data_IF_805790318393
#
_entry.id   IF_805790318393
#
_cell.length_a   1.000
_cell.length_b   1.000
_cell.length_c   1.000
_cell.angle_alpha   90.00
_cell.angle_beta   90.00
_cell.angle_gamma   90.00
#
_symmetry.space_group_name_H-M   'P 1'
#
loop_
_entity.id
_entity.type
_entity.pdbx_description
1 polymer ?
#
# COMPACT_ATOMS: atom_id res chain seq x y z
N UNK A 1 -13.68 63.25 -18.52
CA UNK A 1 -12.94 62.79 -18.51
C UNK A 1 -11.46 62.27 -17.66
N UNK A 2 -11.18 62.86 -16.64
CA UNK A 2 -10.48 62.93 -15.74
C UNK A 2 -10.45 61.65 -14.79
N UNK A 3 -12.30 62.11 -14.24
CA UNK A 3 -13.03 61.09 -13.09
C UNK A 3 -12.84 59.57 -12.95
N UNK A 4 -13.02 59.62 -14.27
CA UNK A 4 -12.67 58.07 -15.01
C UNK A 4 -11.43 57.45 -14.64
N UNK A 5 -10.67 57.96 -14.80
CA UNK A 5 -8.98 57.42 -14.14
C UNK A 5 -8.74 57.43 -12.94
N UNK A 6 -9.45 58.02 -12.21
CA UNK A 6 -9.21 57.96 -11.13
C UNK A 6 -9.83 56.67 -10.66
N UNK A 7 -11.07 56.32 -10.37
CA UNK A 7 -11.57 55.56 -10.51
C UNK A 7 -10.75 53.56 -10.94
N UNK A 8 -10.03 54.54 -11.86
CA UNK A 8 -8.99 53.33 -12.18
C UNK A 8 -8.25 52.74 -11.71
N UNK A 9 -7.33 53.46 -10.82
CA UNK A 9 -6.70 53.85 -9.93
C UNK A 9 -6.99 52.92 -8.76
N UNK A 10 -7.97 53.46 -8.16
CA UNK A 10 -8.76 53.04 -6.95
C UNK A 10 -9.05 51.61 -6.77
N UNK A 11 -9.89 51.41 -8.25
CA UNK A 11 -9.73 49.71 -8.34
C UNK A 11 -8.44 48.80 -8.68
N UNK A 12 -7.37 49.61 -9.09
CA UNK A 12 -6.52 48.91 -9.29
C UNK A 12 -5.27 48.63 -7.77
N UNK A 13 -5.67 49.88 -7.13
CA UNK A 13 -4.69 49.67 -5.73
C UNK A 13 -5.77 48.43 -4.81
N UNK A 14 -7.11 47.86 -5.14
CA UNK A 14 -7.96 47.18 -4.04
C UNK A 14 -7.55 45.85 -4.76
N UNK A 15 -7.28 45.75 -5.94
CA UNK A 15 -6.83 44.46 -6.36
C UNK A 15 -5.60 43.59 -5.93
N UNK A 16 -4.37 44.53 -5.64
CA UNK A 16 -3.45 43.93 -5.19
C UNK A 16 -3.37 43.55 -3.64
N UNK A 17 -4.39 43.63 -2.85
CA UNK A 17 -4.39 43.11 -1.58
C UNK A 17 -5.70 42.06 -1.40
N UNK A 18 -5.70 41.17 -2.49
CA UNK A 18 -6.38 39.68 -2.91
C UNK A 18 -4.98 38.88 -3.38
N UNK A 19 -3.94 38.67 -2.98
CA UNK A 19 -3.17 37.62 -3.60
C UNK A 19 -3.02 36.85 -2.19
N UNK A 20 -3.58 35.81 -2.11
CA UNK A 20 -3.27 34.60 -0.93
C UNK A 20 -1.64 34.73 -0.78
N UNK A 21 -1.03 35.28 0.31
CA UNK A 21 0.60 34.95 0.60
C UNK A 21 0.79 33.18 0.51
N UNK A 22 1.27 32.50 -0.10
CA UNK A 22 1.80 31.63 -0.07
C UNK A 22 2.17 31.51 0.89
N UNK A 23 2.73 30.36 1.56
CA UNK A 23 3.09 30.25 3.13
C UNK A 23 4.25 30.03 2.80
N UNK A 24 5.39 30.61 2.54
CA UNK A 24 6.56 30.22 2.63
C UNK A 24 7.38 29.00 2.72
N UNK A 25 7.09 28.27 1.65
CA UNK A 25 7.69 26.47 2.03
C UNK A 25 8.99 26.91 2.68
N UNK A 26 9.30 26.55 3.89
CA UNK A 26 10.03 26.92 4.72
C UNK A 26 10.60 25.17 5.13
N UNK A 27 11.92 25.33 4.06
CA UNK A 27 12.67 24.15 4.15
C UNK A 27 13.67 24.40 4.97
N UNK A 28 13.24 24.81 6.52
CA UNK A 28 14.00 24.84 7.60
C UNK A 28 15.36 23.74 7.77
N UNK A 29 16.71 24.57 6.76
CA UNK A 29 18.00 23.79 7.27
C UNK A 29 18.03 24.68 8.44
N UNK A 30 17.85 24.04 9.49
CA UNK A 30 18.39 25.21 10.49
C UNK A 30 19.49 24.58 11.19
N UNK A 31 20.13 26.01 10.56
CA UNK A 31 22.11 25.68 10.99
C UNK A 31 21.72 25.91 12.48
N UNK A 32 21.76 25.00 13.72
CA UNK A 32 21.79 25.30 14.85
C UNK A 32 23.37 24.87 15.15
N UNK A 33 23.52 25.57 16.19
CA UNK A 33 24.94 25.62 17.48
C UNK A 33 24.26 24.17 18.36
N UNK A 34 25.45 23.29 18.21
CA UNK A 34 25.50 22.56 20.16
C UNK A 34 24.22 22.18 20.67
N UNK A 35 23.66 21.32 20.55
CA UNK A 35 23.48 20.47 21.45
C UNK A 35 22.70 19.30 20.65
N UNK A 36 22.64 17.99 20.23
CA UNK A 36 21.75 17.22 19.27
C UNK A 36 21.15 16.60 20.48
N UNK A 37 19.99 17.40 20.83
CA UNK A 37 18.77 16.57 21.76
C UNK A 37 18.28 16.08 20.36
N UNK A 38 18.02 14.25 20.43
CA UNK A 38 17.14 13.71 19.12
C UNK A 38 15.84 14.03 19.42
N UNK A 39 15.56 14.92 18.66
CA UNK A 39 13.75 15.06 19.25
C UNK A 39 13.07 14.04 18.59
N UNK A 40 12.13 13.48 19.66
CA UNK A 40 11.23 12.71 19.91
C UNK A 40 10.36 12.62 19.38
N UNK A 41 9.52 12.41 17.94
CA UNK A 41 8.42 12.20 17.29
C UNK A 41 7.30 11.45 18.80
N UNK A 42 6.20 12.57 19.08
CA UNK A 42 5.13 12.12 19.67
C UNK A 42 4.36 10.74 19.09
N UNK A 43 3.94 9.62 20.00
CA UNK A 43 3.04 8.53 19.77
C UNK A 43 2.05 8.54 18.51
N UNK A 44 1.40 9.57 19.07
CA UNK A 44 0.33 10.10 18.13
C UNK A 44 0.45 10.34 17.30
N UNK A 45 1.58 10.87 16.37
CA UNK A 45 1.93 11.22 15.06
C UNK A 45 2.74 9.82 14.45
N UNK A 46 3.39 9.33 14.97
CA UNK A 46 4.03 8.12 15.09
C UNK A 46 2.58 7.26 14.09
N UNK A 47 1.64 6.77 14.83
CA UNK A 47 0.66 6.39 15.16
C UNK A 47 0.00 7.18 13.68
N UNK A 48 -0.39 8.33 13.53
CA UNK A 48 -1.25 8.75 12.57
C UNK A 48 -0.69 8.54 11.18
N UNK A 49 1.04 9.01 11.11
CA UNK A 49 1.68 8.41 10.24
C UNK A 49 1.62 7.12 9.14
N UNK A 50 1.94 6.30 10.42
CA UNK A 50 1.98 4.60 10.08
C UNK A 50 0.23 4.19 9.91
N UNK A 51 -0.76 4.46 10.25
CA UNK A 51 -1.97 4.12 10.21
C UNK A 51 -2.30 3.90 8.43
N UNK A 52 -3.35 2.89 8.35
CA UNK A 52 -3.40 2.14 6.99
C UNK A 52 -4.14 3.03 6.01
N UNK A 53 -3.52 4.17 4.87
CA UNK A 53 -3.72 5.21 3.81
C UNK A 53 -2.94 5.35 2.80
N UNK A 54 -3.83 5.51 1.10
CA UNK A 54 -3.20 5.71 0.22
C UNK A 54 -1.89 6.45 0.69
N UNK A 55 -0.90 5.69 -0.01
CA UNK A 55 0.26 5.96 0.30
C UNK A 55 1.42 6.30 -1.46
N UNK A 56 2.14 7.16 -1.83
CA UNK A 56 2.70 7.21 -2.80
C UNK A 56 3.90 5.72 -2.49
N UNK A 57 4.29 4.89 -3.77
CA UNK A 57 4.76 3.91 -3.58
C UNK A 57 5.51 3.68 -5.26
N UNK A 58 6.84 3.76 -4.84
CA UNK A 58 7.25 2.75 -6.59
C UNK A 58 6.90 1.83 -6.69
N UNK A 59 6.67 1.30 -7.93
CA UNK A 59 6.36 -0.42 -8.19
C UNK A 59 6.62 -0.56 -9.45
N UNK A 60 7.71 -1.54 -9.78
CA UNK A 60 8.06 -1.68 -11.00
C UNK A 60 7.14 -2.22 -12.14
N UNK A 61 7.49 -1.66 -13.13
CA UNK A 61 6.39 -2.02 -13.97
C UNK A 61 6.15 -3.41 -14.84
N UNK A 62 7.26 -3.76 -14.77
CA UNK A 62 7.19 -5.62 -14.89
C UNK A 62 6.72 -6.30 -14.06
N UNK A 63 6.57 -5.85 -12.72
CA UNK A 63 5.58 -6.85 -11.71
C UNK A 63 4.13 -6.26 -11.95
N UNK A 64 3.32 -5.45 -12.13
CA UNK A 64 2.58 -5.63 -13.01
C UNK A 64 2.04 -5.53 -14.47
N UNK A 65 2.83 -5.55 -15.03
CA UNK A 65 2.96 -6.22 -16.38
C UNK A 65 3.94 -7.32 -16.63
N UNK A 66 3.30 -8.20 -16.19
CA UNK A 66 4.22 -9.67 -16.09
C UNK A 66 4.40 -10.46 -17.81
N UNK A 67 3.25 -10.06 -18.67
CA UNK A 67 3.30 -10.69 -20.51
C UNK A 67 4.52 -10.00 -20.72
N UNK A 68 4.71 -8.55 -20.52
CA UNK A 68 5.63 -7.49 -21.28
C UNK A 68 7.18 -8.07 -20.69
N UNK A 69 7.73 -9.08 -20.85
CA UNK A 69 9.15 -9.55 -20.04
C UNK A 69 9.78 -9.53 -21.32
N UNK A 70 9.85 -9.30 -22.44
CA UNK A 70 11.06 -9.20 -23.67
C UNK A 70 11.05 -7.33 -23.63
N UNK A 71 10.51 -6.77 -22.55
CA UNK A 71 10.85 -5.25 -22.71
C UNK A 71 11.30 -4.50 -21.76
N UNK A 72 12.24 -3.73 -22.06
CA UNK A 72 12.73 -2.98 -21.00
C UNK A 72 11.81 -1.61 -20.72
N UNK A 73 11.37 -0.59 -19.72
CA UNK A 73 11.11 0.64 -19.78
C UNK A 73 11.50 1.04 -19.22
N UNK A 74 11.51 2.79 -19.24
CA UNK A 74 12.12 3.75 -18.67
C UNK A 74 11.05 4.95 -18.60
N UNK A 75 10.89 5.25 -17.26
CA UNK A 75 11.42 4.23 -16.16
C UNK A 75 10.86 2.94 -16.03
N UNK A 76 11.78 2.35 -14.81
CA UNK A 76 11.45 0.80 -15.09
C UNK A 76 10.49 0.49 -13.79
N UNK A 77 10.09 1.71 -12.79
CA UNK A 77 9.67 1.85 -11.72
C UNK A 77 8.81 2.87 -11.78
N UNK A 78 7.24 2.93 -11.49
CA UNK A 78 6.14 4.38 -11.33
C UNK A 78 5.78 4.25 -10.44
N UNK A 79 5.73 5.65 -10.27
CA UNK A 79 4.98 6.13 -8.33
C UNK A 79 3.08 5.95 -8.51
N UNK A 80 3.02 5.10 -7.82
CA UNK A 80 1.35 5.04 -7.93
C UNK A 80 1.16 5.02 -5.85
N UNK A 81 -0.53 5.48 -6.04
CA UNK A 81 -0.74 5.38 -4.50
C UNK A 81 -1.43 4.00 -4.51
N UNK A 82 -1.01 2.86 -3.18
CA UNK A 82 -0.92 1.94 -2.78
C UNK A 82 -1.57 2.01 -1.30
N UNK A 83 -2.38 1.13 -1.08
CA UNK A 83 -2.48 1.04 0.73
C UNK A 83 -1.42 0.68 1.49
N UNK A 84 -1.31 1.26 2.39
CA UNK A 84 -0.01 0.94 3.30
C UNK A 84 0.02 1.52 4.58
N UNK A 85 0.74 0.67 5.10
CA UNK A 85 0.19 1.31 7.00
C UNK A 85 -0.55 0.37 7.97
N UNK A 86 -0.34 0.02 9.04
CA UNK A 86 -0.47 -0.85 9.73
C UNK A 86 -1.85 -0.44 10.06
N UNK A 87 -2.49 -1.51 11.10
CA UNK A 87 -4.05 -1.47 11.47
C UNK A 87 -4.38 -1.40 12.94
N UNK A 88 -3.70 -1.94 13.69
CA UNK A 88 -3.50 -1.76 15.25
C UNK A 88 -3.85 -3.04 15.95
N UNK A 89 -4.35 -4.08 14.77
CA UNK A 89 -4.73 -5.45 15.08
C UNK A 89 -4.36 -6.59 14.06
N UNK A 90 -3.35 -7.72 14.74
CA UNK A 90 -2.98 -8.48 13.54
C UNK A 90 -3.80 -9.30 13.18
N UNK A 91 -5.22 -8.91 13.08
CA UNK A 91 -6.47 -9.61 12.22
C UNK A 91 -6.67 -8.87 11.57
N UNK A 92 -6.32 -7.48 11.17
CA UNK A 92 -6.69 -6.53 10.14
C UNK A 92 -5.89 -6.45 9.04
N UNK A 93 -6.04 -6.11 7.88
CA UNK A 93 -5.08 -5.84 6.66
C UNK A 93 -5.80 -4.35 6.36
N UNK A 94 -4.75 -3.93 5.95
CA UNK A 94 -5.08 -2.69 5.12
C UNK A 94 -4.98 -2.89 3.37
N UNK A 95 -6.21 -2.90 3.32
CA UNK A 95 -7.27 -3.31 1.98
C UNK A 95 -7.44 -2.37 0.78
N UNK A 96 -7.73 -1.81 -0.38
CA UNK A 96 -7.97 -1.11 -0.81
C UNK A 96 -9.78 -1.22 -1.25
N UNK A 97 -10.41 -0.15 -0.71
CA UNK A 97 -11.83 -0.57 -0.51
C UNK A 97 -12.64 1.12 -1.93
N UNK A 98 -11.39 1.49 -2.80
CA UNK A 98 -11.75 2.31 -3.72
C UNK A 98 -10.26 1.90 -4.67
N UNK A 99 -10.76 2.03 -6.12
CA UNK A 99 -9.22 2.53 -7.28
C UNK A 99 -9.42 2.86 -8.49
N UNK A 100 -8.62 3.40 -9.07
CA UNK A 100 -8.61 3.93 -10.17
C UNK A 100 -7.57 4.38 -11.30
N UNK A 101 -8.06 4.35 -12.51
CA UNK A 101 -7.12 3.67 -13.48
C UNK A 101 -6.12 4.95 -13.28
N UNK A 102 -4.62 5.26 -13.51
CA UNK A 102 -4.24 6.09 -14.42
C UNK A 102 -3.11 5.42 -15.24
N UNK A 103 -3.01 6.45 -16.54
CA UNK A 103 -2.45 6.09 -17.61
C UNK A 103 -1.17 6.90 -17.64
N UNK A 104 -0.10 6.59 -18.30
CA UNK A 104 1.16 6.63 -18.23
C UNK A 104 2.44 6.68 -19.12
N UNK A 105 2.75 7.61 -19.52
CA UNK A 105 3.83 7.52 -20.57
C UNK A 105 5.02 6.93 -20.10
N UNK A 106 5.53 5.80 -20.87
CA UNK A 106 6.81 4.92 -20.68
C UNK A 106 7.63 4.84 -21.99
N UNK A 107 8.96 5.29 -21.94
CA UNK A 107 9.43 4.45 -22.73
C UNK A 107 10.21 3.60 -22.61
N UNK A 108 9.59 2.60 -23.89
CA UNK A 108 9.69 1.38 -24.51
C UNK A 108 10.89 0.91 -24.97
N UNK A 109 11.54 0.28 -24.55
CA UNK A 109 13.16 -0.32 -25.35
C UNK A 109 12.99 -2.03 -25.69
N UNK A 110 13.21 -1.50 -26.84
CA UNK A 110 13.36 -3.37 -27.47
C UNK A 110 14.95 -4.08 -27.52
N UNK A 111 15.03 -5.13 -27.71
CA UNK A 111 16.46 -5.49 -27.76
C UNK A 111 16.71 -5.15 -29.19
N UNK A 112 16.23 -5.45 -29.89
CA UNK A 112 16.51 -5.43 -31.68
C UNK A 112 15.99 -4.12 -32.34
N UNK A 113 14.72 -3.46 -31.85
CA UNK A 113 13.67 -2.49 -32.68
C UNK A 113 14.88 -1.19 -31.54
N UNK A 114 13.79 0.07 -32.13
CA UNK A 114 13.98 1.59 -31.44
C UNK A 114 13.26 1.76 -30.84
N UNK A 115 13.66 2.72 -29.50
CA UNK A 115 13.02 2.71 -28.82
C UNK A 115 11.82 3.74 -29.10
N UNK A 116 10.68 3.45 -28.32
CA UNK A 116 9.04 3.87 -28.44
C UNK A 116 8.70 4.37 -27.62
N UNK A 117 7.47 5.72 -27.65
CA UNK A 117 6.71 6.21 -26.21
C UNK A 117 5.55 5.32 -25.94
N UNK A 118 5.19 4.54 -25.05
CA UNK A 118 3.97 3.85 -24.67
C UNK A 118 3.25 4.18 -24.13
N UNK A 119 2.38 3.77 -24.20
CA UNK A 119 1.11 4.53 -22.70
C UNK A 119 0.17 3.02 -21.99
N UNK A 120 0.90 3.19 -20.80
CA UNK A 120 0.50 2.11 -19.92
C UNK A 120 -0.40 1.89 -18.66
N UNK A 121 -1.55 1.67 -18.34
CA UNK A 121 -2.49 1.85 -17.64
C UNK A 121 -2.36 1.16 -16.04
N UNK A 122 -2.14 1.92 -14.91
CA UNK A 122 -1.85 1.55 -13.58
C UNK A 122 -3.49 1.27 -12.25
N UNK A 123 -3.77 0.36 -11.74
CA UNK A 123 -4.22 0.84 -10.89
C UNK A 123 -3.76 1.56 -9.74
N UNK A 124 -4.85 2.08 -9.19
CA UNK A 124 -4.35 3.53 -7.91
C UNK A 124 -5.16 2.85 -6.95
N UNK A 125 -4.62 3.33 -5.95
CA UNK A 125 -5.79 3.07 -4.58
C UNK A 125 -6.05 4.20 -4.38
N UNK A 126 -7.22 4.74 -3.99
CA UNK A 126 -7.75 5.84 -3.62
C UNK A 126 -8.23 6.21 -2.31
N UNK A 127 -8.78 4.82 -1.90
CA UNK A 127 -9.34 4.57 -0.69
C UNK A 127 -8.85 3.66 -0.20
N UNK A 128 -8.39 3.66 1.30
CA UNK A 128 -8.16 2.49 2.12
C UNK A 128 -8.54 2.15 3.27
N UNK A 129 -9.05 0.49 3.69
CA UNK A 129 -9.57 0.51 4.92
C UNK A 129 -8.84 -1.08 5.77
N UNK A 130 -8.87 -0.76 6.94
CA UNK A 130 -8.56 -2.27 7.86
C UNK A 130 -9.41 -2.97 7.72
N UNK A 131 -9.50 -4.01 7.40
CA UNK A 131 -10.12 -5.37 7.06
C UNK A 131 -10.00 -6.77 7.54
N UNK A 132 -10.73 -7.56 8.35
CA UNK A 132 -10.60 -8.90 8.36
C UNK A 132 -9.80 -9.26 7.36
N UNK A 133 -9.23 -10.41 6.83
CA UNK A 133 -8.52 -11.29 5.65
C UNK A 133 -9.81 -11.57 5.30
N UNK A 134 -10.43 -11.91 3.71
CA UNK A 134 -11.08 -12.52 3.81
C UNK A 134 -10.24 -14.23 3.63
N UNK A 135 -10.94 -15.10 3.96
CA UNK A 135 -10.49 -16.19 4.55
C UNK A 135 -11.37 -16.85 3.00
N UNK A 136 -10.34 -17.47 2.55
CA UNK A 136 -11.23 -18.07 1.47
C UNK A 136 -12.00 -19.01 1.91
N UNK A 137 -13.28 -19.11 1.46
CA UNK A 137 -14.48 -19.84 1.49
C UNK A 137 -14.16 -20.96 0.97
N UNK A 138 -13.35 -21.91 1.38
CA UNK A 138 -12.68 -22.89 1.33
C UNK A 138 -13.77 -23.74 1.00
N UNK A 139 -14.41 -24.08 -0.41
CA UNK A 139 -15.58 -24.38 -0.41
C UNK A 139 -15.29 -26.29 0.01
N UNK A 140 -15.90 -26.22 1.31
CA UNK A 140 -15.60 -27.62 1.97
C UNK A 140 -16.79 -28.52 1.57
N UNK A 141 -15.86 -29.03 0.35
CA UNK A 141 -16.61 -29.96 -0.34
C UNK A 141 -17.00 -30.91 1.07
N UNK A 142 -18.32 -30.84 1.04
CA UNK A 142 -18.99 -31.41 2.40
C UNK A 142 -19.03 -33.09 2.23
N UNK A 143 -18.05 -33.85 2.50
CA UNK A 143 -17.69 -35.46 2.42
C UNK A 143 -18.90 -36.28 2.97
N UNK A 144 -19.50 -36.53 1.95
CA UNK A 144 -21.10 -37.24 2.63
C UNK A 144 -20.06 -38.18 3.99
N UNK A 145 -21.19 -38.29 4.71
CA UNK A 145 -20.91 -38.55 6.24
C UNK A 145 -21.01 -40.47 5.78
N UNK A 146 -20.37 -41.14 5.24
CA UNK A 146 -20.38 -42.44 4.30
C UNK A 146 -20.71 -43.54 5.94
N UNK A 147 -22.46 -44.04 5.52
CA UNK A 147 -22.86 -44.89 6.31
C UNK A 147 -22.90 -46.27 6.14
N UNK A 148 -21.73 -46.58 7.55
CA UNK A 148 -21.14 -48.18 6.93
C UNK A 148 -20.77 -48.88 8.04
N UNK A 149 -22.13 -49.18 9.07
CA UNK A 149 -21.78 -50.33 10.06
C UNK A 149 -21.36 -51.86 9.77
N UNK A 150 -20.15 -52.19 9.73
CA UNK A 150 -19.94 -53.71 9.99
C UNK A 150 -18.79 -54.19 11.28
N UNK A 151 -19.14 -54.99 12.33
CA UNK A 151 -18.80 -55.54 13.59
C UNK A 151 -17.77 -56.18 13.17
N UNK A 152 -16.69 -56.61 13.48
CA UNK A 152 -15.99 -58.11 13.73
C UNK A 152 -15.15 -58.01 15.02
N UNK A 153 -14.93 -59.03 15.35
CA UNK A 153 -15.11 -59.24 17.04
C UNK A 153 -14.04 -60.59 17.36
N UNK A 154 -13.13 -60.00 18.67
CA UNK A 154 -12.05 -60.48 19.40
C UNK A 154 -10.95 -61.32 18.80
N UNK A 155 -9.83 -60.38 19.43
CA UNK A 155 -9.45 -61.68 19.73
C UNK A 155 -8.13 -60.74 20.43
N UNK A 156 -7.67 -60.85 21.94
CA UNK A 156 -6.37 -60.77 22.25
C UNK A 156 -6.21 -62.60 22.76
N UNK A 157 -5.14 -62.57 23.14
CA UNK A 157 -3.50 -61.61 23.59
C UNK A 157 -2.12 -62.42 23.10
N UNK A 158 -0.89 -61.48 23.10
CA UNK A 158 0.41 -62.22 23.49
C UNK A 158 1.14 -61.10 24.24
N UNK A 159 1.85 -61.59 24.83
CA UNK A 159 2.47 -60.63 25.98
C UNK A 159 3.70 -59.71 24.76
N UNK A 160 4.69 -58.90 25.65
CA UNK A 160 6.12 -58.74 25.46
C UNK A 160 6.32 -57.64 26.03
N UNK A 161 6.72 -57.50 27.66
CA UNK A 161 7.76 -57.28 28.35
C UNK A 161 8.87 -55.51 27.81
N UNK A 162 9.19 -54.68 28.41
CA UNK A 162 9.51 -53.80 28.73
C UNK A 162 10.39 -52.34 27.74
N UNK A 163 9.66 -51.44 28.14
CA UNK A 163 10.92 -50.25 27.92
C UNK A 163 10.26 -48.86 28.21
N UNK A 164 10.95 -48.31 29.57
CA UNK A 164 9.99 -47.16 29.85
C UNK A 164 10.77 -46.08 29.44
N UNK A 165 10.79 -44.69 30.36
CA UNK A 165 10.95 -43.36 30.38
C UNK A 165 10.99 -42.72 28.96
N UNK A 166 10.10 -41.52 28.54
CA UNK A 166 10.12 -40.27 29.29
C UNK A 166 9.43 -39.40 28.22
N UNK A 167 8.54 -38.02 28.87
CA UNK A 167 7.90 -36.92 28.39
C UNK A 167 9.23 -36.02 27.97
N UNK A 168 8.76 -35.27 26.88
CA UNK A 168 9.53 -34.15 26.66
C UNK A 168 8.09 -33.59 26.83
N UNK A 169 8.11 -32.28 27.48
CA UNK A 169 7.49 -30.97 27.35
C UNK A 169 8.08 -30.25 26.30
N UNK A 170 7.44 -29.62 26.02
CA UNK A 170 7.73 -28.00 24.83
C UNK A 170 6.14 -27.42 25.16
#
# INVERSE_FOLDING_TARGET
>A
MPAMRLFTCFLQLLAGLALPAMPPQQWALSAGNGSSEVEVVPFQQVWGRSYCRALEKLVDVLSEYPDEVEYMFNPSCVSLLRCSGCCGDENLHCTPVETVNVTMQLLMIHSTGRPSYVELTFSQHIRCQCRPPLEDMKLERRRPKGRGKRKREKQRPTDCHLCGHTVPQR
#
